data_IF_587483989462
#
_entry.id   IF_587483989462
#
_cell.length_a   1.000
_cell.length_b   1.000
_cell.length_c   1.000
_cell.angle_alpha   90.00
_cell.angle_beta   90.00
_cell.angle_gamma   90.00
#
_symmetry.space_group_name_H-M   'P 1'
#
loop_
_entity.id
_entity.type
_entity.pdbx_description
1 polymer ?
#
# COMPACT_ATOMS: atom_id res chain seq x y z
N UNK A 1 -32.22 -7.46 42.48
CA UNK A 1 -30.82 -6.49 42.05
C UNK A 1 -29.77 -6.81 41.72
N UNK A 2 -29.71 -6.89 40.15
CA UNK A 2 -28.19 -7.71 39.59
C UNK A 2 -27.40 -6.68 39.94
N UNK A 3 -26.26 -7.70 40.73
CA UNK A 3 -24.86 -6.47 41.51
C UNK A 3 -23.99 -6.27 40.20
N UNK A 4 -24.00 -5.27 39.93
CA UNK A 4 -23.71 -4.24 38.67
C UNK A 4 -22.32 -4.42 38.51
N UNK A 5 -21.93 -4.08 40.02
CA UNK A 5 -20.51 -4.10 40.19
C UNK A 5 -19.79 -5.45 39.51
N UNK A 6 -20.47 -6.36 40.02
CA UNK A 6 -19.70 -7.79 39.49
C UNK A 6 -19.37 -7.54 38.06
N UNK A 7 -20.80 -7.34 37.06
CA UNK A 7 -20.83 -7.49 35.84
C UNK A 7 -19.18 -6.42 35.37
N UNK A 8 -19.62 -5.49 35.86
CA UNK A 8 -18.33 -4.28 35.49
C UNK A 8 -17.00 -4.85 35.57
N UNK A 9 -16.77 -5.44 37.36
CA UNK A 9 -15.53 -6.23 37.23
C UNK A 9 -14.90 -7.05 36.32
N UNK A 10 -16.06 -8.13 35.86
CA UNK A 10 -16.13 -9.35 34.82
C UNK A 10 -15.65 -8.84 33.22
N UNK A 11 -16.24 -7.79 32.99
CA UNK A 11 -16.49 -7.05 31.96
C UNK A 11 -14.93 -6.64 31.81
N UNK A 12 -13.99 -5.91 32.26
CA UNK A 12 -13.13 -5.28 32.75
C UNK A 12 -12.17 -6.45 32.87
N UNK A 13 -12.13 -7.41 33.38
CA UNK A 13 -11.34 -8.37 33.60
C UNK A 13 -11.11 -9.47 32.34
N UNK A 14 -12.46 -9.59 31.43
CA UNK A 14 -12.55 -10.07 30.18
C UNK A 14 -11.65 -9.04 29.14
N UNK A 15 -12.15 -8.13 29.02
CA UNK A 15 -11.25 -6.47 28.70
C UNK A 15 -10.00 -6.59 28.41
N UNK A 16 -9.78 -6.87 29.86
CA UNK A 16 -7.63 -6.95 30.07
C UNK A 16 -7.18 -8.22 29.82
N UNK A 17 -8.11 -9.30 29.71
CA UNK A 17 -7.54 -11.02 29.45
C UNK A 17 -7.62 -10.69 28.10
N UNK A 18 -8.97 -10.06 27.00
CA UNK A 18 -8.19 -10.12 25.78
C UNK A 18 -7.11 -8.94 25.16
N UNK A 19 -6.70 -8.22 26.02
CA UNK A 19 -5.64 -7.59 25.76
C UNK A 19 -4.37 -7.80 26.31
N UNK A 20 -4.43 -9.12 26.71
CA UNK A 20 -3.24 -9.91 27.61
C UNK A 20 -2.55 -10.61 27.01
N UNK A 21 -3.67 -10.97 25.73
CA UNK A 21 -3.55 -12.69 24.85
C UNK A 21 -2.76 -11.60 23.51
N UNK A 22 -3.06 -10.45 23.39
CA UNK A 22 -2.59 -9.33 22.18
C UNK A 22 -0.64 -9.54 21.80
N UNK A 23 -0.34 -9.88 23.05
CA UNK A 23 1.18 -9.91 22.99
C UNK A 23 2.19 -10.56 21.39
N UNK A 24 1.20 -11.28 20.77
CA UNK A 24 1.80 -12.01 19.80
C UNK A 24 1.24 -11.35 17.68
N UNK A 25 2.18 -10.30 18.30
CA UNK A 25 2.62 -9.37 16.93
C UNK A 25 2.66 -9.53 15.54
N UNK A 26 1.57 -9.44 14.77
CA UNK A 26 1.56 -9.01 13.04
C UNK A 26 2.44 -7.46 12.99
N UNK A 27 3.57 -7.61 13.01
CA UNK A 27 4.30 -6.43 11.93
C UNK A 27 3.53 -6.15 10.16
N UNK A 28 3.51 -5.38 10.11
CA UNK A 28 2.80 -4.69 8.41
C UNK A 28 3.07 -3.78 7.97
N UNK A 29 4.37 -3.96 7.05
CA UNK A 29 4.73 -2.61 6.40
C UNK A 29 3.79 -3.45 5.40
N UNK A 30 3.27 -2.50 4.05
CA UNK A 30 3.02 -2.95 2.90
C UNK A 30 4.30 -2.84 1.91
N UNK A 31 3.87 -3.50 1.01
CA UNK A 31 4.24 -3.37 -0.58
C UNK A 31 3.79 -2.03 -1.31
N UNK A 32 4.77 -1.15 -2.08
CA UNK A 32 4.08 -0.64 -2.93
C UNK A 32 3.53 -0.75 -3.40
N UNK A 33 1.98 0.36 -4.10
CA UNK A 33 0.93 -0.66 -5.07
C UNK A 33 1.55 -0.86 -6.59
N UNK A 34 2.44 -0.03 -6.88
CA UNK A 34 2.87 -0.65 -8.15
C UNK A 34 4.47 -1.40 -8.19
N UNK A 35 4.93 -1.98 -7.25
CA UNK A 35 5.87 -2.96 -6.94
C UNK A 35 5.70 -4.08 -7.77
N UNK A 36 6.42 -4.11 -8.61
CA UNK A 36 6.86 -5.52 -9.18
C UNK A 36 6.36 -6.80 -9.16
N UNK A 37 6.69 -6.50 -7.64
CA UNK A 37 6.50 -8.24 -6.57
C UNK A 37 5.11 -8.16 -6.50
N UNK A 38 4.11 -7.29 -6.89
CA UNK A 38 2.34 -7.45 -6.69
C UNK A 38 2.66 -7.97 -8.37
N UNK A 39 2.77 -7.80 -9.52
CA UNK A 39 2.95 -8.30 -10.32
C UNK A 39 3.25 -9.81 -10.48
N UNK A 40 4.39 -10.64 -9.57
CA UNK A 40 4.80 -11.75 -9.44
C UNK A 40 3.51 -12.74 -8.41
N UNK A 41 3.13 -12.00 -7.33
CA UNK A 41 1.98 -12.58 -6.36
C UNK A 41 1.10 -12.91 -7.64
N UNK A 42 0.49 -12.03 -8.47
CA UNK A 42 -0.63 -11.92 -9.17
C UNK A 42 -0.68 -13.66 -10.23
N UNK A 43 0.50 -13.79 -11.16
CA UNK A 43 0.83 -14.72 -11.17
C UNK A 43 0.90 -16.12 -10.74
N UNK A 44 1.55 -16.25 -9.69
CA UNK A 44 1.29 -17.36 -8.40
C UNK A 44 0.15 -17.20 -8.32
N UNK A 45 -0.99 -16.07 -7.76
CA UNK A 45 -2.20 -16.79 -7.68
C UNK A 45 -2.84 -17.32 -8.76
N UNK A 46 -2.76 -16.76 -10.02
CA UNK A 46 -3.54 -17.45 -10.78
C UNK A 46 -2.68 -18.93 -11.15
N UNK A 47 -1.93 -19.10 -10.86
CA UNK A 47 -1.68 -20.86 -10.73
C UNK A 47 -1.44 -21.50 -9.50
N UNK A 48 -1.98 -20.98 -8.81
CA UNK A 48 -2.83 -21.81 -7.74
C UNK A 48 -1.77 -22.04 -6.53
N UNK A 49 -1.06 -21.13 -6.46
CA UNK A 49 0.20 -21.81 -5.54
C UNK A 49 -0.05 -20.35 -4.16
N UNK A 50 -0.96 -19.58 -4.40
CA UNK A 50 -0.90 -18.78 -3.39
C UNK A 50 -2.37 -18.98 -2.54
N UNK A 51 -2.51 -20.32 -1.64
CA UNK A 51 -3.39 -20.57 -0.90
C UNK A 51 -3.85 -19.90 0.28
N UNK A 52 -4.98 -19.73 0.10
CA UNK A 52 -5.81 -19.06 1.03
C UNK A 52 -5.32 -16.99 0.83
N UNK A 53 -4.77 -17.00 0.17
CA UNK A 53 -3.91 -15.45 -0.60
C UNK A 53 -5.38 -14.94 -1.08
N UNK A 54 -5.65 -13.49 -0.39
CA UNK A 54 -6.84 -11.98 -1.24
C UNK A 54 -5.98 -11.50 -2.24
N UNK A 55 -6.07 -11.23 -3.23
CA UNK A 55 -4.95 -10.70 -4.27
C UNK A 55 -5.92 -9.62 -4.81
N UNK A 56 -7.16 -9.45 -4.44
CA UNK A 56 -8.04 -8.16 -5.21
C UNK A 56 -8.00 -6.99 -3.68
N UNK A 57 -7.53 -7.40 -2.85
CA UNK A 57 -7.01 -5.86 -1.75
C UNK A 57 -5.27 -5.64 -2.05
N UNK A 58 -5.14 -4.49 -2.68
CA UNK A 58 -3.88 -4.04 -2.66
C UNK A 58 -3.54 -2.58 -2.24
N UNK A 59 -2.25 -2.26 -1.29
CA UNK A 59 -1.13 -2.74 -1.14
C UNK A 59 -1.33 -3.93 -0.16
N UNK A 60 -0.59 -5.13 -0.75
CA UNK A 60 -0.04 -6.56 0.27
C UNK A 60 0.14 -6.53 1.09
N UNK A 61 0.09 -6.53 2.06
CA UNK A 61 1.55 -6.62 3.48
C UNK A 61 2.05 -7.60 3.56
N UNK A 62 3.61 -6.98 4.19
CA UNK A 62 4.70 -7.73 3.85
C UNK A 62 4.58 -9.14 4.99
N UNK A 63 3.68 -9.10 5.85
CA UNK A 63 3.62 -10.23 6.64
C UNK A 63 2.80 -11.50 6.08
N UNK A 64 1.95 -11.02 5.20
CA UNK A 64 0.91 -12.06 4.31
C UNK A 64 1.87 -12.74 3.31
N UNK A 65 3.11 -11.65 2.35
CA UNK A 65 4.13 -12.74 1.91
C UNK A 65 5.20 -13.60 2.45
N UNK A 66 5.91 -12.61 3.70
CA UNK A 66 6.22 -13.91 4.62
C UNK A 66 5.15 -15.24 4.48
N UNK A 67 4.51 -15.32 5.48
CA UNK A 67 3.21 -16.64 4.92
C UNK A 67 3.62 -17.16 3.68
N UNK A 68 3.37 -16.71 2.76
CA UNK A 68 3.85 -17.34 1.49
C UNK A 68 5.42 -18.02 1.53
N UNK A 69 6.66 -17.75 1.84
CA UNK A 69 7.70 -17.80 1.61
C UNK A 69 7.73 -19.35 1.80
N UNK A 70 7.44 -20.36 2.66
CA UNK A 70 7.48 -21.43 2.30
C UNK A 70 7.31 -22.55 1.01
N UNK A 71 5.88 -21.56 0.40
CA UNK A 71 5.48 -22.54 -0.49
C UNK A 71 6.06 -21.89 -2.32
N UNK A 72 7.00 -20.84 -1.72
CA UNK A 72 7.24 -20.43 -2.72
C UNK A 72 8.84 -20.93 -2.90
N UNK A 73 9.27 -21.09 -1.98
CA UNK A 73 10.63 -22.27 -1.56
C UNK A 73 10.42 -23.46 -2.46
N UNK A 74 9.17 -23.92 -2.57
CA UNK A 74 9.32 -25.71 -3.11
C UNK A 74 8.46 -25.77 -4.51
N UNK A 75 8.23 -24.25 -5.21
CA UNK A 75 7.91 -24.07 -6.44
C UNK A 75 8.77 -23.60 -7.21
N UNK A 76 8.93 -24.78 -8.53
CA UNK A 76 10.70 -24.84 -9.39
C UNK A 76 9.85 -23.49 -10.67
N UNK A 77 9.14 -22.57 -10.32
CA UNK A 77 8.11 -21.97 -10.92
C UNK A 77 8.86 -20.28 -10.59
N UNK A 78 9.58 -19.99 -9.27
CA UNK A 78 9.60 -19.03 -8.52
C UNK A 78 11.18 -18.60 -8.87
N UNK A 79 12.16 -19.32 -9.58
CA UNK A 79 13.90 -18.88 -9.19
C UNK A 79 13.57 -17.58 -9.58
N UNK A 80 13.38 -16.75 -10.83
CA UNK A 80 13.43 -15.51 -11.22
C UNK A 80 12.39 -14.64 -10.32
N UNK A 81 11.42 -14.81 -9.35
CA UNK A 81 10.87 -14.30 -8.92
C UNK A 81 10.69 -14.11 -7.29
N UNK A 82 11.73 -14.55 -7.19
CA UNK A 82 12.24 -15.30 -5.37
C UNK A 82 13.12 -14.22 -5.20
N UNK A 83 14.10 -13.41 -6.24
CA UNK A 83 15.21 -12.01 -5.92
C UNK A 83 14.17 -11.15 -5.75
N UNK A 84 12.70 -10.74 -5.79
CA UNK A 84 12.03 -9.74 -5.46
C UNK A 84 11.39 -9.79 -4.28
N UNK A 85 10.72 -11.02 -4.22
CA UNK A 85 10.60 -11.73 -2.90
C UNK A 85 11.16 -11.56 -1.38
N UNK A 86 12.48 -11.81 -1.68
CA UNK A 86 13.63 -11.36 -0.68
C UNK A 86 14.18 -10.36 -0.36
N UNK A 87 13.75 -9.03 -1.32
CA UNK A 87 14.03 -8.03 -0.73
C UNK A 87 12.86 -7.47 0.01
N UNK A 88 11.83 -7.82 -0.33
CA UNK A 88 10.53 -7.28 0.41
C UNK A 88 10.41 -8.16 1.87
N UNK A 89 11.23 -9.08 1.89
CA UNK A 89 11.45 -10.22 2.76
C UNK A 89 12.40 -9.65 3.54
N UNK A 90 12.89 -9.35 3.51
CA UNK A 90 14.67 -8.85 4.51
C UNK A 90 14.37 -8.64 5.60
N UNK A 91 13.27 -7.95 5.50
CA UNK A 91 13.10 -7.36 7.06
C UNK A 91 12.55 -7.68 8.48
N UNK A 92 12.04 -8.83 7.87
CA UNK A 92 11.13 -9.93 8.37
C UNK A 92 12.62 -11.37 9.29
N UNK A 93 12.86 -10.84 10.29
CA UNK A 93 13.93 -12.12 10.94
C UNK A 93 13.03 -13.38 11.36
N UNK A 94 12.22 -14.29 10.30
CA UNK A 94 11.48 -15.61 10.61
C UNK A 94 12.56 -16.46 11.03
N UNK A 95 12.58 -17.39 11.99
CA UNK A 95 13.46 -18.85 12.15
C UNK A 95 13.15 -19.11 10.36
N UNK A 96 11.58 -19.48 9.49
CA UNK A 96 11.90 -19.71 8.55
C UNK A 96 12.64 -19.27 7.28
N UNK A 97 12.58 -17.76 7.11
CA UNK A 97 13.39 -17.42 6.33
C UNK A 97 15.01 -17.81 6.24
N UNK A 98 15.30 -18.30 7.48
CA UNK A 98 16.90 -19.00 7.45
C UNK A 98 17.19 -19.93 6.87
N UNK A 99 15.97 -20.90 6.40
CA UNK A 99 16.15 -21.52 4.72
C UNK A 99 15.59 -21.01 3.86
N UNK A 100 14.93 -20.32 3.52
CA UNK A 100 14.60 -19.45 2.51
C UNK A 100 16.14 -18.57 2.41
N UNK A 101 16.64 -18.07 3.05
CA UNK A 101 17.76 -17.16 3.11
C UNK A 101 19.28 -18.16 2.37
N UNK A 102 19.04 -19.45 2.79
CA UNK A 102 19.85 -20.47 3.00
C UNK A 102 20.27 -21.28 1.49
N UNK A 103 18.94 -21.29 0.31
CA UNK A 103 18.70 -21.69 -0.57
C UNK A 103 18.90 -20.69 -1.77
N UNK A 104 18.82 -19.41 -1.39
CA UNK A 104 19.16 -18.49 -2.10
C UNK A 104 20.85 -17.87 -1.79
N UNK A 105 21.51 -18.44 -2.15
CA UNK A 105 22.81 -18.10 -2.25
C UNK A 105 22.84 -16.11 -2.89
N UNK A 106 23.29 -15.25 -1.95
CA UNK A 106 23.37 -14.02 -2.04
C UNK A 106 24.86 -14.05 -2.21
N UNK A 107 25.72 -14.49 -2.34
CA UNK A 107 26.87 -14.53 -2.18
C UNK A 107 27.47 -14.24 -3.86
N UNK A 108 26.54 -13.47 -5.08
CA UNK A 108 27.09 -12.52 -5.55
C UNK A 108 26.69 -11.11 -5.55
N UNK A 109 26.99 -10.69 -4.46
CA UNK A 109 27.44 -9.10 -4.00
C UNK A 109 28.84 -8.69 -3.64
N UNK A 110 29.51 -9.38 -4.48
CA UNK A 110 30.86 -8.82 -5.14
C UNK A 110 31.21 -7.39 -5.06
N UNK A 111 30.56 -6.90 -6.17
CA UNK A 111 30.61 -5.40 -6.49
C UNK A 111 29.84 -4.21 -5.65
N UNK A 112 28.39 -4.54 -5.35
CA UNK A 112 27.63 -4.03 -4.65
C UNK A 112 27.88 -3.86 -3.09
N UNK A 113 28.64 -4.13 -2.15
CA UNK A 113 29.44 -4.16 -1.30
C UNK A 113 30.28 -3.12 -0.83
N UNK A 114 30.06 -1.82 -1.90
CA UNK A 114 30.94 -0.59 -1.85
C UNK A 114 29.66 0.73 -1.50
N UNK A 115 28.18 0.31 -1.92
CA UNK A 115 27.67 1.38 -1.69
C UNK A 115 26.38 0.85 -0.80
N UNK A 116 26.26 -0.31 -0.82
CA UNK A 116 25.00 -1.04 0.10
C UNK A 116 25.85 -2.01 1.16
N UNK A 117 25.86 -1.29 2.38
CA UNK A 117 26.09 -2.50 3.88
C UNK A 117 25.35 -3.77 3.89
N UNK A 118 23.89 -3.64 3.12
CA UNK A 118 23.76 -4.65 2.98
C UNK A 118 22.61 -5.05 1.74
N UNK A 119 22.17 -6.32 1.47
CA UNK A 119 21.76 -6.47 -0.17
C UNK A 119 20.41 -5.76 -0.45
N UNK A 120 19.66 -5.52 0.56
CA UNK A 120 18.15 -4.89 0.13
C UNK A 120 18.22 -2.79 0.65
N UNK A 121 19.69 -2.55 1.59
CA UNK A 121 19.05 -1.10 2.03
C UNK A 121 20.37 -0.69 1.69
N UNK A 122 20.56 0.60 1.63
CA UNK A 122 22.05 1.76 1.45
C UNK A 122 21.93 1.79 2.99
N UNK A 123 21.30 2.47 3.54
CA UNK A 123 21.27 2.22 5.46
C UNK A 123 20.44 1.07 6.23
N UNK A 124 20.56 0.26 6.99
CA UNK A 124 19.67 -0.48 7.70
C UNK A 124 20.79 -0.79 9.18
N UNK A 125 19.53 -0.36 10.37
CA UNK A 125 19.71 -0.45 11.50
C UNK A 125 18.90 -1.34 12.04
N UNK A 126 19.13 -2.29 12.54
CA UNK A 126 18.12 -3.70 13.24
C UNK A 126 18.81 -3.31 14.95
N UNK A 127 17.38 -3.07 15.72
CA UNK A 127 17.94 -3.19 16.81
C UNK A 127 16.59 -4.29 17.64
N UNK A 128 16.87 -4.68 18.38
CA UNK A 128 15.54 -5.65 19.65
C UNK A 128 14.59 -5.02 18.91
N UNK A 129 14.14 -4.26 19.33
CA UNK A 129 12.71 -3.36 19.06
C UNK A 129 12.74 -1.81 17.81
N UNK A 130 13.60 -1.89 17.43
CA UNK A 130 13.44 -0.82 16.28
C UNK A 130 14.34 -1.44 14.85
N UNK A 131 13.81 -1.33 13.61
CA UNK A 131 14.40 -1.15 12.34
C UNK A 131 13.87 -0.24 11.67
N UNK A 132 15.16 0.17 11.05
CA UNK A 132 14.77 1.00 9.86
C UNK A 132 16.04 0.89 8.57
N UNK A 133 14.91 0.86 7.85
CA UNK A 133 15.73 0.65 6.05
C UNK A 133 15.71 2.19 5.52
N UNK A 134 16.93 2.59 5.15
CA UNK A 134 16.85 3.83 4.02
C UNK A 134 17.27 3.61 2.72
N UNK A 135 16.40 3.99 1.21
CA UNK A 135 16.73 3.62 0.33
C UNK A 135 16.91 4.88 -0.68
N UNK A 136 17.56 5.37 -1.36
CA UNK A 136 17.67 6.06 -2.68
C UNK A 136 16.36 5.65 -3.52
N UNK A 137 15.73 6.35 -3.87
CA UNK A 137 15.07 5.87 -4.86
C UNK A 137 15.30 7.14 -6.46
N UNK A 138 15.87 6.29 -7.38
CA UNK A 138 15.71 6.88 -8.80
C UNK A 138 15.54 6.18 -10.11
N UNK A 139 14.90 7.19 -10.92
CA UNK A 139 14.34 6.14 -11.73
C UNK A 139 14.66 6.93 -13.40
N UNK A 140 14.31 6.49 -14.44
CA UNK A 140 14.73 7.07 -15.28
C UNK A 140 14.01 5.98 -16.35
N UNK A 141 12.93 7.01 -17.63
CA UNK A 141 11.97 6.15 -18.39
C UNK A 141 12.62 6.85 -19.58
N UNK A 142 12.71 6.80 -20.93
CA UNK A 142 12.92 7.26 -22.01
C UNK A 142 12.04 6.81 -23.01
N UNK A 143 11.71 7.61 -24.07
CA UNK A 143 10.79 7.25 -25.25
C UNK A 143 10.91 8.27 -26.49
N UNK A 144 10.25 8.06 -27.09
CA UNK A 144 9.78 9.14 -28.38
C UNK A 144 8.51 8.37 -28.75
N UNK A 145 8.04 10.29 -29.14
CA UNK A 145 6.65 9.76 -29.97
C UNK A 145 7.06 10.08 -31.46
N UNK A 146 6.40 8.92 -31.62
CA UNK A 146 6.20 8.90 -33.42
C UNK A 146 5.47 9.86 -34.02
N UNK A 147 4.59 10.49 -33.62
CA UNK A 147 3.44 11.19 -34.23
C UNK A 147 4.33 12.55 -34.37
N UNK A 148 5.07 13.38 -33.63
CA UNK A 148 5.57 14.28 -33.31
C UNK A 148 7.07 14.79 -33.82
N UNK A 149 7.20 13.30 -33.77
CA UNK A 149 8.88 13.19 -33.81
C UNK A 149 9.82 13.61 -32.16
N UNK A 150 8.80 14.07 -31.19
CA UNK A 150 9.32 14.56 -29.65
C UNK A 150 10.02 13.04 -28.97
N UNK A 151 11.21 13.91 -28.34
CA UNK A 151 11.50 13.10 -27.28
C UNK A 151 10.77 12.84 -26.14
N UNK A 152 10.20 12.04 -25.08
CA UNK A 152 9.47 11.62 -23.86
C UNK A 152 10.76 11.25 -22.53
N UNK A 153 10.52 11.68 -21.68
CA UNK A 153 11.67 11.19 -20.32
C UNK A 153 10.90 11.62 -19.50
N UNK A 154 11.31 10.50 -18.37
CA UNK A 154 10.86 10.88 -16.79
C UNK A 154 12.13 10.75 -16.21
N UNK A 155 12.52 11.33 -15.26
CA UNK A 155 13.23 11.51 -13.91
C UNK A 155 12.44 11.45 -12.78
N UNK A 156 13.23 10.65 -12.00
CA UNK A 156 12.62 10.53 -10.74
C UNK A 156 13.61 10.44 -9.60
N UNK A 157 14.00 11.54 -8.47
CA UNK A 157 14.96 11.18 -7.60
C UNK A 157 14.33 11.44 -6.46
N UNK A 158 14.81 10.47 -5.16
CA UNK A 158 14.12 10.86 -4.00
C UNK A 158 14.34 9.48 -2.87
N UNK A 159 13.85 9.23 -1.56
CA UNK A 159 14.20 8.44 -0.58
C UNK A 159 13.22 8.00 0.07
N UNK A 160 13.02 6.51 -0.07
CA UNK A 160 12.32 5.73 0.84
C UNK A 160 12.88 5.42 2.31
N UNK A 161 12.12 4.94 2.84
CA UNK A 161 11.84 4.93 4.43
C UNK A 161 10.94 3.92 5.01
N UNK A 162 11.65 3.03 5.67
CA UNK A 162 10.52 2.05 6.11
C UNK A 162 11.23 1.15 7.61
N UNK A 163 10.06 1.03 8.34
CA UNK A 163 10.53 0.52 9.72
C UNK A 163 9.57 -0.03 10.11
N UNK A 164 9.68 -0.22 11.70
CA UNK A 164 8.69 -0.95 12.74
C UNK A 164 9.48 -0.29 14.05
N UNK A 165 9.10 -0.49 15.31
CA UNK A 165 8.71 0.00 16.48
C UNK A 165 8.09 -0.52 17.60
N UNK A 166 9.20 -1.84 18.34
CA UNK A 166 8.40 -2.81 19.20
C UNK A 166 7.84 -3.54 18.71
N UNK A 167 8.04 -4.05 17.42
CA UNK A 167 7.51 -5.14 16.65
C UNK A 167 5.69 -5.10 16.71
N UNK A 168 5.03 -3.66 16.84
CA UNK A 168 3.73 -3.58 17.03
C UNK A 168 3.84 -2.23 16.06
N UNK A 169 4.42 -1.27 15.69
CA UNK A 169 4.23 -0.25 14.85
C UNK A 169 4.78 -0.38 13.71
N UNK A 170 4.22 -0.39 12.78
CA UNK A 170 5.26 -0.18 11.15
C UNK A 170 4.76 1.30 10.90
N UNK A 171 6.10 1.74 10.06
CA UNK A 171 6.00 3.17 8.98
C UNK A 171 6.71 2.91 8.15
N UNK A 172 6.35 3.61 6.81
CA UNK A 172 6.71 3.77 5.68
C UNK A 172 6.98 5.40 5.13
N UNK A 173 7.64 5.79 4.19
CA UNK A 173 7.85 6.97 3.98
C UNK A 173 8.39 6.92 2.67
N UNK A 174 7.63 7.54 1.24
CA UNK A 174 8.25 7.67 0.33
C UNK A 174 7.96 9.17 0.03
N UNK A 175 9.28 9.93 -0.69
CA UNK A 175 9.59 11.26 -1.16
C UNK A 175 9.97 11.31 -2.35
N UNK A 176 9.20 11.59 -3.55
CA UNK A 176 10.05 11.72 -4.75
C UNK A 176 9.80 13.28 -5.56
N UNK A 177 11.06 13.58 -5.92
CA UNK A 177 10.60 14.86 -6.82
C UNK A 177 10.81 14.31 -8.19
N UNK A 178 9.30 14.18 -9.04
CA UNK A 178 9.43 13.92 -10.60
C UNK A 178 9.54 14.80 -11.48
N UNK A 179 10.17 14.73 -12.95
CA UNK A 179 10.44 15.68 -13.58
C UNK A 179 9.82 14.55 -15.09
N UNK A 180 9.16 15.24 -15.75
CA UNK A 180 8.06 14.35 -16.73
C UNK A 180 7.83 14.84 -17.71
N UNK A 181 8.78 14.49 -19.02
CA UNK A 181 8.04 14.96 -20.79
C UNK A 181 6.86 13.91 -21.06
N UNK A 182 5.76 14.18 -21.03
CA UNK A 182 4.77 13.23 -22.21
C UNK A 182 5.03 13.31 -23.42
N UNK A 183 4.49 12.54 -23.59
CA UNK A 183 3.82 12.80 -25.60
C UNK A 183 2.82 13.76 -25.60
N UNK A 184 2.93 14.76 -26.58
CA UNK A 184 2.29 15.81 -26.95
C UNK A 184 0.74 15.69 -26.91
N UNK A 185 0.01 14.18 -26.93
CA UNK A 185 -0.85 14.17 -26.87
C UNK A 185 -1.67 14.29 -25.63
N UNK A 186 -0.87 13.71 -24.65
CA UNK A 186 -1.11 13.85 -23.12
C UNK A 186 -0.57 15.26 -22.63
N UNK A 187 0.34 16.28 -22.92
CA UNK A 187 0.54 17.88 -22.81
C UNK A 187 -0.99 17.98 -23.04
N UNK A 188 -1.58 17.91 -24.04
CA UNK A 188 -2.73 18.53 -24.56
C UNK A 188 -3.72 18.44 -23.31
N UNK A 189 -3.54 17.10 -22.80
CA UNK A 189 -4.72 16.73 -21.50
C UNK A 189 -3.88 17.29 -20.50
N UNK A 190 -3.10 17.47 -19.79
CA UNK A 190 -2.50 18.08 -18.72
C UNK A 190 -2.57 19.55 -18.89
N UNK A 191 -2.77 20.30 -20.11
CA UNK A 191 -2.73 21.56 -20.30
C UNK A 191 -4.54 22.11 -20.06
N UNK A 192 -4.95 20.95 -20.51
CA UNK A 192 -6.67 21.37 -20.52
C UNK A 192 -7.17 21.41 -18.94
N UNK A 193 -6.51 20.14 -18.36
CA UNK A 193 -6.88 19.51 -17.20
C UNK A 193 -5.98 20.06 -15.82
N UNK A 194 -5.24 20.84 -16.13
CA UNK A 194 -4.37 21.34 -15.06
C UNK A 194 -3.75 20.14 -14.19
N UNK A 195 -4.08 18.77 -14.60
CA UNK A 195 -3.65 17.57 -13.75
C UNK A 195 -2.99 16.36 -14.24
N UNK A 196 -1.89 16.03 -14.13
CA UNK A 196 -0.94 14.81 -14.61
C UNK A 196 -1.63 13.74 -14.50
N UNK A 197 -2.14 13.25 -15.95
CA UNK A 197 -2.45 12.31 -15.99
C UNK A 197 -2.09 10.71 -15.72
N UNK A 198 -2.77 9.93 -14.84
CA UNK A 198 -2.57 8.75 -14.39
C UNK A 198 -2.11 8.67 -12.82
N UNK A 199 -1.42 10.57 -12.81
CA UNK A 199 -0.97 10.42 -11.19
C UNK A 199 -1.70 11.49 -10.05
N UNK A 200 -2.49 12.51 -11.17
CA UNK A 200 -3.51 13.18 -10.33
C UNK A 200 -2.66 14.50 -9.22
N UNK A 201 -1.59 14.95 -9.49
CA UNK A 201 -1.18 15.84 -9.46
C UNK A 201 -1.43 17.15 -10.21
N UNK A 202 -1.78 17.97 -9.78
CA UNK A 202 -2.09 19.54 -10.24
C UNK A 202 -0.34 20.34 -10.41
N UNK A 203 -0.30 20.73 -11.77
CA UNK A 203 0.66 21.41 -12.33
C UNK A 203 0.25 22.72 -12.68
N UNK A 204 1.23 23.21 -13.21
CA UNK A 204 0.87 24.77 -13.90
C UNK A 204 1.22 24.47 -15.03
N UNK A 205 0.84 25.42 -16.17
CA UNK A 205 1.22 24.77 -17.85
C UNK A 205 2.24 24.99 -18.16
N UNK A 206 3.21 24.02 -18.64
CA UNK A 206 4.15 24.02 -19.15
C UNK A 206 5.15 23.75 -17.74
N UNK A 207 5.05 23.54 -16.64
CA UNK A 207 5.80 23.10 -15.47
C UNK A 207 5.24 21.03 -15.76
N UNK A 208 6.07 20.56 -15.99
CA UNK A 208 6.21 19.34 -15.93
C UNK A 208 6.77 18.15 -14.44
N UNK A 209 7.15 19.15 -13.47
CA UNK A 209 7.39 18.95 -12.42
C UNK A 209 7.11 18.36 -11.31
N UNK A 210 6.39 17.33 -10.64
CA UNK A 210 5.71 17.13 -9.32
C UNK A 210 6.84 16.74 -8.28
N UNK A 211 6.29 17.55 -6.90
CA UNK A 211 6.72 16.50 -6.07
C UNK A 211 5.09 15.26 -5.18
N UNK A 212 5.96 14.03 -4.79
CA UNK A 212 4.82 13.35 -4.14
C UNK A 212 5.77 12.87 -2.90
N UNK A 213 4.77 12.82 -2.35
CA UNK A 213 5.02 12.16 -0.37
C UNK A 213 4.30 11.37 -0.36
N UNK A 214 4.42 10.29 0.02
CA UNK A 214 3.42 9.16 0.57
C UNK A 214 3.95 8.70 1.99
N UNK A 215 3.07 8.52 2.93
CA UNK A 215 3.44 7.41 4.18
C UNK A 215 2.40 7.15 5.02
N UNK A 216 2.84 5.79 5.81
CA UNK A 216 1.86 5.79 6.70
C UNK A 216 2.47 5.03 7.57
N UNK A 217 1.31 4.76 8.88
CA UNK A 217 1.82 4.31 10.15
C UNK A 217 0.57 2.90 9.78
N UNK A 218 1.38 1.79 10.55
CA UNK A 218 0.56 0.48 10.66
C UNK A 218 0.05 -0.16 12.26
N UNK A 219 -0.74 -0.23 12.62
CA UNK A 219 -0.94 -0.88 14.05
C UNK A 219 -1.52 -2.53 14.16
N UNK A 220 -1.22 -2.97 14.65
CA UNK A 220 -1.42 -4.33 14.76
C UNK A 220 -2.07 -4.81 16.14
N UNK A 221 -3.42 -4.49 16.78
CA UNK A 221 -3.29 -4.76 18.28
C UNK A 221 -3.51 -6.06 17.66
N UNK A 222 -4.31 -7.25 16.91
CA UNK A 222 -4.38 -8.53 17.18
C UNK A 222 -3.71 -9.01 15.65
N UNK A 223 -3.54 -10.50 15.84
CA UNK A 223 -2.98 -11.07 14.52
C UNK A 223 -4.14 -11.12 13.16
N UNK A 224 -5.37 -10.74 14.10
CA UNK A 224 -6.49 -10.92 13.13
C UNK A 224 -7.12 -9.58 12.75
N UNK A 225 -6.83 -8.60 13.19
CA UNK A 225 -7.07 -6.66 12.58
C UNK A 225 -5.95 -6.02 12.87
N UNK A 226 -5.94 -5.59 11.70
CA UNK A 226 -4.46 -4.60 11.47
C UNK A 226 -5.11 -3.31 11.09
N UNK A 227 -4.47 -1.76 11.41
CA UNK A 227 -4.87 -0.58 11.49
C UNK A 227 -3.93 0.06 10.39
N UNK A 228 -4.04 0.66 9.63
CA UNK A 228 -3.64 1.66 8.71
C UNK A 228 -3.91 2.65 8.50
N UNK A 229 -3.25 4.28 8.99
CA UNK A 229 -3.18 5.49 8.34
C UNK A 229 -2.44 6.26 7.97
N UNK A 230 -2.57 6.79 7.30
CA UNK A 230 -1.74 8.07 6.76
C UNK A 230 -1.94 8.47 4.94
N UNK A 231 -1.30 8.56 4.44
CA UNK A 231 -1.34 8.80 2.75
C UNK A 231 -0.47 8.51 1.58
N UNK A 232 -1.34 7.58 1.25
CA UNK A 232 -0.79 6.78 0.01
C UNK A 232 -2.53 6.20 -0.90
N UNK A 233 -1.66 5.39 -1.86
CA UNK A 233 -2.87 4.92 -2.69
C UNK A 233 -3.71 3.35 -2.14
N UNK A 234 -4.76 3.39 -2.35
CA UNK A 234 -5.50 1.43 -2.19
C UNK A 234 -5.69 0.94 -3.68
N UNK A 235 -5.94 -0.08 -3.55
CA UNK A 235 -6.75 -1.03 -4.98
C UNK A 235 -7.13 -1.96 -4.77
N UNK A 236 -8.57 -1.67 -5.04
CA UNK A 236 -9.82 -2.90 -4.58
C UNK A 236 -10.23 -3.39 -6.23
N UNK A 237 -10.30 -4.63 -6.41
CA UNK A 237 -10.17 -5.89 -7.59
C UNK A 237 -9.07 -6.21 -8.52
N UNK A 238 -9.52 -6.79 -8.96
CA UNK A 238 -8.78 -8.15 -9.98
C UNK A 238 -7.69 -7.36 -11.47
N UNK A 239 -8.81 -6.81 -11.89
CA UNK A 239 -8.23 -5.72 -13.27
C UNK A 239 -7.18 -5.09 -13.17
N UNK A 240 -6.58 -4.69 -14.31
CA UNK A 240 -5.50 -3.74 -14.71
C UNK A 240 -5.84 -2.37 -13.99
N UNK A 241 -7.01 -1.74 -14.45
CA UNK A 241 -7.85 -0.40 -13.93
C UNK A 241 -9.35 -0.98 -13.06
N UNK A 242 -9.11 -0.92 -11.55
CA UNK A 242 -10.06 -1.37 -11.00
C UNK A 242 -11.64 -0.52 -11.48
N UNK A 243 -12.76 -0.77 -11.28
CA UNK A 243 -13.79 -0.50 -11.56
C UNK A 243 -14.58 0.50 -9.85
N UNK A 244 -13.87 -0.60 -8.44
CA UNK A 244 -14.36 0.23 -7.55
C UNK A 244 -12.97 0.89 -7.10
N UNK A 245 -11.81 0.82 -6.99
CA UNK A 245 -11.25 1.97 -6.38
C UNK A 245 -9.31 1.34 -7.46
N UNK A 246 -9.08 2.46 -8.24
CA UNK A 246 -7.53 2.51 -9.09
C UNK A 246 -7.01 3.02 -8.19
N UNK A 247 -5.69 2.56 -8.64
CA UNK A 247 -4.41 3.71 -8.06
C UNK A 247 -4.07 4.71 -9.31
N UNK A 248 -5.05 5.25 -10.18
CA UNK A 248 -5.05 6.28 -11.17
C UNK A 248 -5.68 7.58 -10.46
N UNK A 249 -5.16 7.68 -9.47
CA UNK A 249 -5.58 9.05 -8.94
C UNK A 249 -4.17 9.62 -7.43
N UNK A 250 -4.01 10.65 -7.15
CA UNK A 250 -3.49 11.09 -6.34
C UNK A 250 -3.43 10.45 -4.91
N UNK A 251 -2.55 10.98 -4.22
CA UNK A 251 -2.44 9.82 -3.24
C UNK A 251 -3.37 10.60 -1.75
N UNK A 252 -4.06 9.75 -1.28
CA UNK A 252 -5.34 10.61 -0.37
C UNK A 252 -4.69 9.97 1.18
N UNK A 253 -5.08 11.29 2.22
CA UNK A 253 -5.52 10.70 3.30
C UNK A 253 -6.49 9.43 3.47
N UNK A 254 -6.25 8.76 4.27
CA UNK A 254 -7.28 7.29 4.70
C UNK A 254 -6.49 6.88 6.00
N UNK A 255 -7.60 6.07 6.30
CA UNK A 255 -7.67 4.99 7.58
C UNK A 255 -8.08 3.94 7.35
N UNK A 256 -7.61 2.83 7.02
CA UNK A 256 -7.73 1.37 6.99
C UNK A 256 -8.02 0.60 8.35
N UNK A 257 -8.89 -0.15 7.96
CA UNK A 257 -9.12 -1.47 8.92
C UNK A 257 -9.01 -2.86 8.37
N UNK A 258 -8.33 -3.82 8.47
CA UNK A 258 -8.57 -4.67 7.38
C UNK A 258 -8.58 -5.88 8.75
N UNK A 259 -9.55 -7.02 8.66
CA UNK A 259 -9.65 -8.28 9.78
C UNK A 259 -10.11 -8.86 8.73
N UNK A 260 -9.15 -9.98 9.05
CA UNK A 260 -8.90 -11.26 8.96
C UNK A 260 -9.05 -12.55 9.89
N UNK A 261 -10.06 -13.24 9.54
CA UNK A 261 -10.59 -14.42 10.35
C UNK A 261 -10.82 -16.05 9.31
N UNK A 262 -9.64 -16.66 9.70
CA UNK A 262 -9.65 -17.81 8.67
C UNK A 262 -9.38 -17.58 6.88
N UNK A 263 -10.71 -18.07 5.99
CA UNK A 263 -10.36 -17.19 4.52
C UNK A 263 -11.35 -15.86 4.41
N UNK A 264 -12.04 -15.59 5.57
CA UNK A 264 -12.20 -14.31 5.06
C UNK A 264 -11.68 -13.16 5.36
N UNK A 265 -11.64 -12.02 4.44
CA UNK A 265 -11.08 -10.74 4.58
C UNK A 265 -11.97 -10.06 4.65
N UNK A 266 -12.05 -8.92 5.97
CA UNK A 266 -13.14 -7.59 6.04
C UNK A 266 -12.03 -6.47 5.87
N UNK A 267 -12.63 -5.48 4.95
CA UNK A 267 -11.76 -4.27 4.76
C UNK A 267 -12.60 -3.37 4.82
N UNK A 268 -12.14 -2.38 6.11
CA UNK A 268 -13.16 -0.76 5.72
C UNK A 268 -12.12 -0.10 5.47
N UNK A 269 -12.02 1.38 4.46
CA UNK A 269 -11.60 1.95 3.93
C UNK A 269 -12.35 3.37 3.99
N UNK A 270 -11.50 4.62 4.70
CA UNK A 270 -12.02 5.74 4.94
C UNK A 270 -10.98 6.64 4.08
N UNK A 271 -11.29 7.30 3.27
CA UNK A 271 -10.58 8.26 2.54
C UNK A 271 -11.20 9.64 2.17
N UNK A 272 -10.20 10.41 2.51
CA UNK A 272 -10.28 12.12 1.84
C UNK A 272 -9.83 12.22 0.88
N UNK A 273 -10.82 12.05 -0.31
CA UNK A 273 -9.86 12.77 -1.55
C UNK A 273 -10.46 14.03 -2.47
N UNK A 274 -9.44 14.76 -2.99
CA UNK A 274 -9.56 15.88 -3.60
C UNK A 274 -10.06 16.11 -5.22
N UNK A 275 -11.05 16.66 -5.45
CA UNK A 275 -11.53 16.85 -6.72
C UNK A 275 -10.78 18.22 -7.17
N UNK A 276 -9.73 17.58 -8.53
CA UNK A 276 -9.37 18.91 -8.80
C UNK A 276 -9.43 19.65 -10.02
N UNK A 277 -10.72 18.51 -11.18
CA UNK A 277 -11.42 19.01 -12.16
C UNK A 277 -12.56 20.18 -11.50
N UNK A 278 -12.85 20.34 -10.69
CA UNK A 278 -13.83 21.38 -10.26
C UNK A 278 -12.70 23.11 -9.39
N UNK A 279 -11.39 22.65 -9.75
CA UNK A 279 -11.40 24.03 -9.45
C UNK A 279 -10.92 24.72 -10.48
N UNK A 280 -10.55 24.18 -11.60
CA UNK A 280 -10.45 24.97 -12.95
C UNK A 280 -12.04 25.87 -13.74
N UNK A 281 -13.04 25.52 -12.71
CA UNK A 281 -14.25 25.95 -13.96
C UNK A 281 -14.94 26.65 -12.77
N UNK A 282 -14.77 26.55 -11.67
CA UNK A 282 -15.21 27.39 -10.26
C UNK A 282 -14.15 29.00 -10.00
N UNK A 283 -13.36 29.09 -9.67
CA UNK A 283 -11.86 29.99 -9.19
C UNK A 283 -11.97 29.61 -7.54
N UNK A 284 -12.91 28.85 -7.02
CA UNK A 284 -13.38 28.43 -5.69
C UNK A 284 -12.24 27.12 -5.30
N UNK A 285 -11.90 27.40 -3.74
CA UNK A 285 -10.78 26.45 -3.74
C UNK A 285 -11.45 25.19 -3.80
N UNK A 286 -10.25 24.36 -3.77
CA UNK A 286 -10.69 22.76 -3.69
C UNK A 286 -11.15 22.14 -2.23
N UNK A 287 -12.85 21.85 -2.75
CA UNK A 287 -13.26 20.63 -1.49
C UNK A 287 -12.80 19.74 -1.42
N UNK A 288 -12.78 19.13 0.22
CA UNK A 288 -12.46 17.36 -0.05
C UNK A 288 -13.90 17.01 -0.47
N UNK A 289 -13.78 15.75 -0.94
CA UNK A 289 -14.72 14.34 -1.03
C UNK A 289 -13.91 13.51 -0.42
N UNK A 290 -15.17 12.79 0.68
CA UNK A 290 -14.70 11.38 1.16
C UNK A 290 -15.52 10.26 0.78
N UNK A 291 -14.99 9.13 0.52
CA UNK A 291 -15.04 7.75 0.03
C UNK A 291 -14.80 6.74 1.03
N UNK A 292 -15.66 6.15 1.29
CA UNK A 292 -15.67 5.11 2.41
C UNK A 292 -16.22 4.05 1.44
N UNK A 293 -15.41 2.96 1.83
CA UNK A 293 -15.66 1.61 0.88
C UNK A 293 -15.66 -0.08 2.06
N UNK A 294 -16.68 -0.36 1.94
CA UNK A 294 -16.35 -1.74 2.54
C UNK A 294 -16.08 -3.36 2.03
N UNK A 295 -15.23 -3.68 1.89
CA UNK A 295 -15.11 -4.83 0.94
C UNK A 295 -15.14 -5.68 2.02
N UNK A 296 -15.85 -7.12 1.50
CA UNK A 296 -15.77 -8.52 2.40
C UNK A 296 -15.79 -9.29 1.63
N UNK A 297 -14.47 -10.28 1.44
CA UNK A 297 -14.04 -11.09 0.41
C UNK A 297 -13.21 -12.67 1.21
N UNK A 298 -14.39 -13.71 0.50
CA UNK A 298 -13.71 -14.53 0.97
C UNK A 298 -13.24 -15.66 -0.39
N UNK A 299 -12.12 -16.14 -0.07
CA UNK A 299 -11.28 -17.28 -1.01
C UNK A 299 -12.06 -18.97 -0.61
N UNK A 300 -12.88 -19.13 -1.49
CA UNK A 300 -13.45 -20.52 -1.62
C UNK A 300 -12.49 -21.65 -1.79
N UNK A 301 -11.76 -21.51 -3.09
CA UNK A 301 -11.00 -22.68 -3.41
C UNK A 301 -9.78 -21.86 -4.19
N UNK A 302 -8.69 -22.38 -4.78
CA UNK A 302 -7.67 -22.38 -4.92
C UNK A 302 -7.47 -21.13 -6.03
N UNK A 303 -8.84 -20.86 -6.82
CA UNK A 303 -9.09 -20.45 -7.90
C UNK A 303 -9.95 -19.71 -8.50
N UNK A 304 -10.83 -19.41 -6.72
CA UNK A 304 -12.18 -19.22 -6.18
C UNK A 304 -11.62 -17.92 -5.60
N UNK A 305 -12.27 -17.20 -5.92
CA UNK A 305 -12.59 -16.09 -4.97
C UNK A 305 -14.25 -15.11 -4.65
N UNK A 306 -14.63 -14.81 -3.62
CA UNK A 306 -15.96 -14.02 -4.07
C UNK A 306 -15.94 -12.82 -3.22
N UNK A 307 -16.30 -11.62 -3.64
CA UNK A 307 -16.15 -10.69 -3.40
C UNK A 307 -17.45 -9.56 -3.33
N UNK A 308 -17.75 -9.56 -2.05
CA UNK A 308 -19.03 -7.91 -2.29
C UNK A 308 -18.44 -6.53 -1.25
N UNK A 309 -18.81 -5.73 -1.82
CA UNK A 309 -18.39 -4.28 -1.68
C UNK A 309 -19.47 -3.50 -1.58
N UNK A 310 -19.65 -2.52 -0.79
CA UNK A 310 -20.28 -1.04 -0.77
C UNK A 310 -19.38 -0.13 -1.01
N UNK A 311 -19.52 1.16 -1.34
CA UNK A 311 -18.68 2.41 -1.72
C UNK A 311 -19.82 3.78 -1.79
N UNK A 312 -19.26 4.25 -0.77
CA UNK A 312 -20.11 6.15 -0.86
C UNK A 312 -19.19 7.34 -1.12
N UNK A 313 -19.59 8.13 -2.50
CA UNK A 313 -18.52 9.32 -2.00
C UNK A 313 -19.42 10.29 -1.70
N UNK A 314 -19.36 10.95 -0.87
CA UNK A 314 -20.39 12.31 -0.71
C UNK A 314 -18.88 13.54 -0.25
N UNK A 315 -19.39 14.74 -0.67
CA UNK A 315 -19.23 16.21 -0.72
C UNK A 315 -19.59 16.41 1.31
N UNK A 316 -18.64 17.15 1.61
CA UNK A 316 -18.83 17.87 2.66
C UNK A 316 -19.16 18.88 2.32
N UNK A 317 -20.40 19.20 2.86
CA UNK A 317 -21.71 20.57 2.63
C UNK A 317 -21.52 20.79 3.73
N UNK A 318 -20.91 22.27 3.76
CA UNK A 318 -20.93 22.81 4.98
C UNK A 318 -22.76 23.68 4.97
N UNK A 319 -23.47 23.35 4.13
CA UNK A 319 -24.95 23.84 4.68
C UNK A 319 -25.57 23.09 5.85
N UNK A 320 -25.47 23.50 7.19
CA UNK A 320 -26.19 23.37 8.27
C UNK A 320 -27.44 24.48 7.55
N UNK A 321 -28.32 24.46 6.42
CA UNK A 321 -29.75 24.84 6.05
C UNK A 321 -30.07 25.22 7.84
N UNK A 322 -30.16 26.05 8.47
CA UNK A 322 -31.21 26.02 9.37
C UNK A 322 -32.23 25.67 9.36
N UNK A 323 -32.99 24.72 9.60
CA UNK A 323 -34.16 24.42 8.89
C UNK A 323 -35.20 25.38 10.00
N UNK A 324 -35.63 26.55 9.37
CA UNK A 324 -36.44 27.08 10.30
C UNK A 324 -38.03 26.53 10.39
N UNK A 325 -38.29 25.66 11.36
CA UNK A 325 -39.67 25.36 11.57
C UNK A 325 -40.50 26.73 11.44
N UNK A 326 -40.91 27.23 10.49
CA UNK A 326 -42.35 28.44 10.45
C UNK A 326 -43.70 27.42 11.18
#
# INVERSE_FOLDING_TARGET
MINTNRFCVKLFLLTAFVFWQSLLLAQQTYLPINSFTNYHISRLDIAGITDGFNTSLRPISRENLNRLSPTLAQSGLVKNSLRYFKTELYEYPSNDTAEFNKNLDFNSAGKRKVFYKTPMALYSQKMKDFTLMINPVIGFAGGRDLSDNNNTHQLTGGIELRGMIDRKVGFYSLITKNYIQFPTYINQMVDSSGVIAGEGYHVNEGDERFFKARGYFTFSPTRHIGLQFGQDQNFIGNGYRSLVLSNHSKDYLFLKVNTKIWKLNYQNLFTQITDYTRQSATGKGIKPKFFVNHYLGIKLFKNLEIGVFESIIFDRSDSVKKVTLT
#
